data_IF_389782605015
#
_entry.id   IF_389782605015
#
_cell.length_a   1.000
_cell.length_b   1.000
_cell.length_c   1.000
_cell.angle_alpha   90.00
_cell.angle_beta   90.00
_cell.angle_gamma   90.00
#
_symmetry.space_group_name_H-M   'P 1'
#
loop_
_entity.id
_entity.type
_entity.pdbx_description
1 polymer ?
#
# COMPACT_ATOMS: atom_id res chain seq x y z
N UNK A 1 -59.56 -15.31 27.92
CA UNK A 1 -57.93 -15.81 27.45
C UNK A 1 -57.04 -14.28 28.35
N UNK A 2 -56.03 -15.52 28.76
CA UNK A 2 -55.10 -14.17 29.47
C UNK A 2 -54.18 -14.02 28.55
N UNK A 3 -53.41 -13.06 28.85
CA UNK A 3 -51.89 -12.22 28.53
C UNK A 3 -50.48 -12.79 28.22
N UNK A 4 -50.44 -13.00 27.10
CA UNK A 4 -49.04 -13.75 26.64
C UNK A 4 -47.77 -12.69 27.33
N UNK A 5 -47.16 -13.21 27.90
CA UNK A 5 -45.96 -12.67 28.21
C UNK A 5 -44.61 -12.89 27.49
N UNK A 6 -43.77 -11.90 26.77
CA UNK A 6 -42.81 -11.85 25.59
C UNK A 6 -41.27 -11.67 26.64
N UNK A 7 -40.43 -12.79 27.03
CA UNK A 7 -39.41 -12.44 27.32
C UNK A 7 -38.04 -13.25 27.03
N UNK A 8 -36.93 -12.65 26.43
CA UNK A 8 -35.99 -13.20 25.71
C UNK A 8 -35.75 -12.63 24.31
N UNK A 9 -34.90 -11.82 23.76
CA UNK A 9 -34.73 -11.87 22.46
C UNK A 9 -32.92 -12.10 22.71
N UNK A 10 -32.48 -13.06 21.96
CA UNK A 10 -31.47 -13.64 21.14
C UNK A 10 -30.60 -13.22 20.09
N UNK A 11 -29.57 -12.60 19.96
CA UNK A 11 -28.92 -11.85 18.33
C UNK A 11 -28.11 -13.30 18.42
N UNK A 12 -28.20 -13.65 17.06
CA UNK A 12 -27.00 -14.45 16.49
C UNK A 12 -26.85 -13.92 15.23
N UNK A 13 -25.83 -13.19 14.69
CA UNK A 13 -25.18 -12.62 13.64
C UNK A 13 -25.23 -13.74 12.30
N UNK A 14 -25.35 -13.63 11.33
CA UNK A 14 -24.98 -14.64 10.24
C UNK A 14 -23.64 -15.97 10.26
N UNK A 15 -24.16 -16.80 9.88
CA UNK A 15 -23.08 -17.72 9.95
C UNK A 15 -22.67 -17.75 8.38
N UNK A 16 -21.75 -17.54 8.03
CA UNK A 16 -21.17 -18.00 6.65
C UNK A 16 -22.13 -19.06 6.47
N UNK A 17 -22.68 -19.07 5.31
CA UNK A 17 -23.18 -20.87 4.47
C UNK A 17 -22.40 -21.37 4.12
N UNK A 18 -21.66 -22.43 4.22
CA UNK A 18 -20.69 -23.42 3.69
C UNK A 18 -21.14 -23.47 2.63
N UNK A 19 -20.83 -23.35 1.21
CA UNK A 19 -20.53 -23.40 -0.54
C UNK A 19 -20.99 -25.26 -0.04
N UNK A 20 -21.72 -25.81 -0.63
CA UNK A 20 -21.74 -27.23 -1.23
C UNK A 20 -20.81 -27.29 -2.06
N UNK A 21 -20.11 -28.51 -2.35
CA UNK A 21 -19.30 -28.41 -3.33
C UNK A 21 -19.61 -29.42 -4.53
N UNK A 22 -20.17 -28.93 -5.46
CA UNK A 22 -20.36 -29.15 -6.33
C UNK A 22 -19.94 -30.41 -6.96
N UNK A 23 -19.87 -31.59 -7.25
CA UNK A 23 -19.25 -33.29 -7.83
C UNK A 23 -18.98 -32.74 -9.33
N UNK A 24 -17.87 -32.96 -9.39
CA UNK A 24 -17.04 -33.45 -11.01
C UNK A 24 -18.19 -33.98 -11.65
N UNK A 25 -18.29 -33.89 -12.66
CA UNK A 25 -19.14 -34.92 -13.76
C UNK A 25 -17.84 -33.89 -15.40
N UNK A 26 -17.62 -35.20 -16.05
CA UNK A 26 -17.26 -34.83 -17.30
C UNK A 26 -17.24 -34.26 -19.11
N UNK A 27 -16.64 -33.60 -19.12
CA UNK A 27 -16.42 -32.83 -20.34
C UNK A 27 -17.48 -33.52 -21.96
N UNK A 28 -17.90 -32.67 -22.54
CA UNK A 28 -18.09 -32.59 -23.73
C UNK A 28 -18.57 -31.64 -24.71
N UNK A 29 -17.75 -30.71 -25.06
CA UNK A 29 -17.56 -29.68 -26.30
C UNK A 29 -18.96 -28.98 -26.94
N UNK A 30 -18.82 -27.30 -26.83
CA UNK A 30 -19.12 -26.09 -27.89
C UNK A 30 -20.63 -25.59 -28.57
N UNK A 31 -19.91 -24.51 -27.61
CA UNK A 31 -20.65 -22.94 -29.04
C UNK A 31 -21.32 -22.60 -28.30
N UNK A 32 -21.60 -21.55 -28.34
CA UNK A 32 -22.39 -19.73 -28.01
C UNK A 32 -23.97 -19.66 -28.31
N UNK A 33 -24.26 -19.07 -27.05
CA UNK A 33 -25.47 -18.43 -27.42
C UNK A 33 -25.22 -17.22 -26.37
N UNK A 34 -24.67 -16.02 -26.23
CA UNK A 34 -24.68 -14.73 -25.99
C UNK A 34 -25.83 -13.98 -25.60
N UNK A 35 -26.25 -13.63 -24.37
CA UNK A 35 -27.15 -12.27 -23.77
C UNK A 35 -28.94 -13.13 -23.86
N UNK A 36 -28.66 -13.40 -22.60
CA UNK A 36 -29.79 -13.36 -21.53
C UNK A 36 -29.61 -14.00 -20.22
N UNK A 37 -28.65 -13.93 -19.50
CA UNK A 37 -28.43 -14.16 -18.46
C UNK A 37 -28.21 -12.96 -17.32
N UNK A 38 -28.99 -11.65 -18.16
CA UNK A 38 -28.75 -10.16 -17.44
C UNK A 38 -29.19 -10.74 -15.76
N UNK A 39 -28.50 -10.62 -15.19
CA UNK A 39 -28.97 -9.76 -13.46
C UNK A 39 -30.03 -10.68 -12.57
N UNK A 40 -29.45 -11.85 -12.36
CA UNK A 40 -30.13 -11.95 -10.78
C UNK A 40 -28.59 -12.21 -10.40
N UNK A 41 -27.63 -11.32 -10.25
CA UNK A 41 -26.92 -10.94 -9.16
C UNK A 41 -27.73 -10.85 -7.85
N UNK A 42 -28.57 -11.43 -7.76
CA UNK A 42 -28.73 -11.34 -6.04
C UNK A 42 -27.97 -10.58 -5.12
N UNK A 43 -28.28 -9.49 -5.31
CA UNK A 43 -27.60 -8.90 -3.60
C UNK A 43 -28.42 -9.89 -2.62
N UNK A 44 -27.10 -10.69 -2.22
CA UNK A 44 -27.13 -11.25 -1.03
C UNK A 44 -27.20 -10.29 0.04
N UNK A 45 -28.92 -9.98 0.45
CA UNK A 45 -29.13 -9.45 1.43
C UNK A 45 -28.79 -10.25 2.57
N UNK A 46 -27.74 -10.24 3.56
CA UNK A 46 -27.62 -10.73 4.30
C UNK A 46 -28.54 -10.31 5.16
N UNK A 47 -29.55 -11.47 5.34
CA UNK A 47 -30.46 -11.34 6.20
C UNK A 47 -30.59 -11.82 7.91
N UNK A 48 -31.05 -11.04 8.60
CA UNK A 48 -30.82 -11.05 10.45
C UNK A 48 -31.56 -11.82 10.64
N UNK A 49 -31.61 -12.59 11.75
CA UNK A 49 -32.29 -13.96 12.28
C UNK A 49 -32.66 -13.01 13.61
N UNK A 50 -33.94 -12.80 14.14
CA UNK A 50 -34.30 -12.94 15.67
C UNK A 50 -35.00 -14.11 16.41
N UNK A 51 -34.78 -14.63 17.12
CA UNK A 51 -35.41 -15.01 17.79
C UNK A 51 -36.13 -14.53 19.16
N UNK A 52 -37.32 -14.79 19.40
CA UNK A 52 -38.50 -14.44 20.13
C UNK A 52 -38.60 -15.97 21.20
N UNK A 53 -38.54 -15.94 22.30
CA UNK A 53 -39.67 -16.76 23.56
C UNK A 53 -40.90 -15.75 24.50
N UNK A 54 -41.35 -16.70 24.81
CA UNK A 54 -42.89 -16.36 25.45
C UNK A 54 -43.04 -17.61 26.92
N UNK A 55 -44.36 -16.94 27.28
CA UNK A 55 -44.35 -18.15 28.73
C UNK A 55 -45.79 -17.93 28.30
N UNK A 56 -45.89 -19.51 28.25
CA UNK A 56 -47.23 -20.07 27.85
C UNK A 56 -48.28 -19.36 29.32
N UNK A 57 -49.50 -18.92 28.43
CA UNK A 57 -50.49 -19.21 30.01
C UNK A 57 -51.24 -20.14 30.97
N UNK A 58 -51.42 -20.05 32.14
CA UNK A 58 -51.92 -21.21 32.71
C UNK A 58 -53.27 -21.12 32.44
N UNK A 59 -54.08 -21.15 31.43
CA UNK A 59 -55.73 -21.17 31.31
C UNK A 59 -55.93 -22.65 30.44
N UNK A 60 -55.52 -23.70 30.58
CA UNK A 60 -55.48 -24.27 30.18
C UNK A 60 -56.59 -25.05 28.94
N UNK A 61 -56.56 -23.64 27.97
CA UNK A 61 -57.46 -24.04 26.80
C UNK A 61 -56.75 -23.25 25.53
N UNK A 62 -55.28 -22.60 25.99
CA UNK A 62 -54.51 -22.21 24.53
C UNK A 62 -54.07 -23.30 23.95
N UNK A 63 -54.55 -23.56 22.40
CA UNK A 63 -53.86 -24.59 21.73
C UNK A 63 -52.77 -23.88 20.61
N UNK A 64 -52.56 -22.64 20.38
CA UNK A 64 -51.56 -22.17 20.11
C UNK A 64 -51.19 -20.53 20.30
N UNK A 65 -50.20 -20.26 19.11
CA UNK A 65 -50.01 -18.96 19.14
C UNK A 65 -49.96 -18.12 17.64
N UNK A 66 -50.00 -17.15 17.71
CA UNK A 66 -49.47 -16.03 16.62
C UNK A 66 -48.77 -14.83 16.73
N UNK A 67 -47.12 -15.25 16.01
CA UNK A 67 -46.67 -14.03 16.12
C UNK A 67 -46.83 -13.23 15.30
N UNK A 68 -47.02 -11.70 15.60
CA UNK A 68 -46.99 -10.41 15.00
C UNK A 68 -45.34 -9.45 14.86
N UNK A 69 -45.36 -8.69 14.03
CA UNK A 69 -44.07 -8.23 13.66
C UNK A 69 -44.17 -7.05 12.58
N UNK A 70 -43.93 -6.03 12.73
CA UNK A 70 -43.77 -4.67 12.04
C UNK A 70 -42.43 -4.12 12.37
N UNK A 71 -42.04 -2.75 11.16
CA UNK A 71 -41.19 -1.79 11.45
C UNK A 71 -41.55 -0.53 12.30
N UNK A 72 -42.81 -0.73 13.02
CA UNK A 72 -43.22 0.26 13.60
C UNK A 72 -44.19 0.09 14.78
N UNK A 73 -43.92 0.55 16.12
CA UNK A 73 -44.63 0.44 16.72
C UNK A 73 -46.27 0.12 16.89
N UNK A 74 -47.05 -0.78 17.45
CA UNK A 74 -48.37 -1.02 17.10
C UNK A 74 -48.87 -1.40 15.85
N UNK A 75 -47.86 -1.46 15.01
CA UNK A 75 -48.41 -1.71 13.51
C UNK A 75 -47.65 -3.20 12.83
N UNK A 76 -48.65 -4.70 13.01
CA UNK A 76 -47.60 -5.32 12.39
C UNK A 76 -47.98 -5.47 10.72
N UNK A 77 -47.07 -5.81 9.75
CA UNK A 77 -47.24 -6.18 8.81
C UNK A 77 -46.45 -7.71 8.34
N UNK A 78 -46.21 -8.41 9.26
CA UNK A 78 -46.56 -9.87 9.69
C UNK A 78 -46.99 -10.66 10.38
N UNK A 79 -47.37 -11.55 10.17
CA UNK A 79 -47.36 -12.20 10.92
C UNK A 79 -47.36 -14.27 10.77
N UNK A 80 -47.31 -14.77 11.78
CA UNK A 80 -47.03 -16.27 11.60
C UNK A 80 -47.86 -17.23 12.33
N UNK A 81 -47.99 -18.17 11.99
CA UNK A 81 -48.72 -19.47 13.25
C UNK A 81 -47.93 -19.75 13.41
N UNK A 82 -47.64 -19.95 14.77
CA UNK A 82 -46.12 -20.61 15.39
C UNK A 82 -46.93 -22.14 16.24
N UNK A 83 -48.17 -22.33 15.99
CA UNK A 83 -48.73 -23.26 16.64
C UNK A 83 -48.47 -23.65 18.13
N UNK A 84 -48.20 -24.78 19.07
CA UNK A 84 -48.61 -24.75 20.38
C UNK A 84 -46.81 -24.33 20.52
N UNK A 85 -45.50 -23.82 19.81
CA UNK A 85 -44.76 -23.30 20.27
C UNK A 85 -44.20 -22.21 20.91
N UNK A 86 -43.48 -21.93 21.99
CA UNK A 86 -43.47 -20.83 22.96
C UNK A 86 -42.05 -20.22 22.45
N UNK A 87 -41.24 -20.86 21.42
CA UNK A 87 -40.29 -19.85 20.90
C UNK A 87 -40.42 -19.96 19.26
N UNK A 88 -39.72 -18.57 18.84
CA UNK A 88 -39.39 -18.39 17.42
C UNK A 88 -38.77 -17.72 16.98
N UNK A 89 -37.87 -18.20 15.87
CA UNK A 89 -37.22 -17.34 14.48
C UNK A 89 -37.66 -16.85 13.17
N UNK A 90 -37.83 -15.59 13.79
CA UNK A 90 -38.00 -14.47 12.45
C UNK A 90 -36.46 -14.90 11.63
N UNK A 91 -36.66 -15.29 10.56
CA UNK A 91 -35.58 -15.20 9.80
C UNK A 91 -35.83 -14.27 8.40
N UNK A 92 -34.72 -13.46 7.79
CA UNK A 92 -35.05 -13.27 6.55
C UNK A 92 -35.62 -11.51 7.06
N UNK A 93 -34.87 -10.91 8.16
CA UNK A 93 -35.16 -9.76 8.67
C UNK A 93 -34.51 -8.78 7.87
N UNK A 94 -34.35 -7.70 7.49
CA UNK A 94 -34.02 -6.48 6.87
C UNK A 94 -32.35 -5.84 8.06
N UNK A 95 -31.25 -5.77 7.82
CA UNK A 95 -30.78 -5.72 8.66
C UNK A 95 -30.99 -3.85 9.39
N UNK A 96 -30.16 -4.00 10.02
CA UNK A 96 -30.06 -2.22 10.99
C UNK A 96 -31.51 -1.71 11.06
N UNK A 97 -32.47 -2.80 10.94
CA UNK A 97 -33.74 -2.22 10.93
C UNK A 97 -34.19 -2.22 12.50
N UNK A 98 -35.62 -2.07 13.16
CA UNK A 98 -36.20 -2.28 14.49
C UNK A 98 -37.18 -2.55 14.10
N UNK A 99 -37.49 -3.89 14.69
CA UNK A 99 -38.71 -4.68 14.15
C UNK A 99 -39.32 -4.53 15.83
N UNK A 100 -40.41 -4.38 15.80
CA UNK A 100 -41.74 -4.70 17.06
C UNK A 100 -42.38 -5.91 16.69
N UNK A 101 -42.63 -6.63 18.17
CA UNK A 101 -43.30 -7.79 18.05
C UNK A 101 -44.14 -8.11 19.04
N UNK A 102 -45.28 -8.53 18.84
CA UNK A 102 -46.21 -9.19 19.73
C UNK A 102 -46.89 -10.55 19.25
N UNK A 103 -47.49 -10.84 20.10
CA UNK A 103 -48.10 -12.82 19.97
C UNK A 103 -49.22 -12.70 21.03
N UNK A 104 -50.05 -13.05 20.41
CA UNK A 104 -51.37 -13.31 20.57
C UNK A 104 -51.84 -15.16 20.69
N UNK A 105 -52.51 -15.71 21.57
CA UNK A 105 -52.64 -17.32 21.74
C UNK A 105 -54.33 -17.12 21.08
N UNK A 106 -54.38 -18.86 20.51
CA UNK A 106 -56.10 -18.87 20.26
C UNK A 106 -56.16 -20.58 20.62
N UNK A 107 -57.92 -20.34 21.21
CA UNK A 107 -57.91 -22.07 21.34
C UNK A 107 -58.53 -23.18 20.40
N UNK A 108 -59.18 -24.16 20.30
CA UNK A 108 -59.08 -24.75 19.79
C UNK A 108 -60.63 -24.87 18.62
N UNK A 109 -61.14 -23.79 19.58
CA UNK A 109 -62.47 -23.31 18.09
C UNK A 109 -62.09 -22.10 18.04
N UNK A 110 -60.89 -21.05 18.01
CA UNK A 110 -60.30 -20.36 17.51
C UNK A 110 -60.47 -19.28 17.68
N UNK A 111 -60.83 -19.34 19.35
CA UNK A 111 -61.02 -17.74 19.65
C UNK A 111 -60.13 -17.08 20.32
N UNK A 112 -59.58 -15.91 19.79
CA UNK A 112 -58.02 -14.97 20.02
C UNK A 112 -58.33 -14.40 21.09
N UNK A 113 -56.67 -13.90 22.13
CA UNK A 113 -56.70 -13.47 23.14
C UNK A 113 -56.17 -12.12 22.90
N UNK A 114 -56.15 -10.95 23.31
CA UNK A 114 -55.42 -9.63 23.51
C UNK A 114 -54.28 -10.10 22.95
N UNK A 115 -53.41 -8.86 22.35
CA UNK A 115 -51.93 -8.95 22.03
C UNK A 115 -51.07 -8.73 23.49
N UNK A 116 -50.09 -9.54 23.47
CA UNK A 116 -49.14 -9.59 24.75
C UNK A 116 -48.43 -7.96 24.27
N UNK A 117 -47.85 -7.78 25.79
CA UNK A 117 -46.73 -6.58 25.75
C UNK A 117 -46.06 -6.71 24.30
N UNK A 118 -45.74 -5.37 23.79
CA UNK A 118 -44.99 -5.45 22.54
C UNK A 118 -43.32 -5.44 22.94
N UNK A 119 -42.68 -6.09 22.48
CA UNK A 119 -41.54 -6.28 22.25
C UNK A 119 -40.34 -5.84 20.95
N UNK A 120 -39.17 -5.25 21.41
CA UNK A 120 -38.93 -4.87 20.40
C UNK A 120 -37.26 -4.74 20.18
N UNK A 121 -36.73 -5.02 18.70
CA UNK A 121 -35.34 -5.26 18.64
C UNK A 121 -34.82 -4.27 17.10
N UNK A 122 -33.33 -4.01 17.51
CA UNK A 122 -32.82 -3.70 16.17
C UNK A 122 -31.84 -4.98 15.41
N UNK A 123 -32.19 -5.36 14.94
CA UNK A 123 -31.11 -6.05 13.43
C UNK A 123 -29.71 -5.63 13.78
N UNK A 124 -28.62 -6.42 13.07
CA UNK A 124 -27.17 -5.74 12.71
C UNK A 124 -27.16 -5.05 11.64
N UNK A 125 -26.48 -4.05 11.68
CA UNK A 125 -26.56 -3.35 10.49
C UNK A 125 -25.34 -4.77 9.23
N UNK A 126 -26.20 -4.59 8.16
CA UNK A 126 -25.44 -5.53 6.86
C UNK A 126 -24.11 -4.46 6.47
N UNK A 127 -23.95 -3.38 6.74
CA UNK A 127 -22.85 -2.80 6.35
C UNK A 127 -21.35 -3.23 7.58
N UNK A 128 -20.88 -4.33 7.00
CA UNK A 128 -19.39 -4.35 7.73
C UNK A 128 -19.02 -3.03 8.27
N UNK A 129 -18.99 -3.09 9.35
CA UNK A 129 -17.78 -1.45 9.49
C UNK A 129 -16.65 -1.61 8.97
N UNK A 130 -16.60 -0.72 8.21
CA UNK A 130 -15.57 -0.21 7.20
C UNK A 130 -14.22 0.00 8.00
N UNK A 131 -13.13 0.35 7.07
CA UNK A 131 -12.22 1.17 7.50
C UNK A 131 -12.34 2.59 7.41
N UNK A 132 -11.62 3.59 8.08
CA UNK A 132 -12.27 4.82 7.81
C UNK A 132 -11.33 5.84 8.05
N UNK A 133 -10.03 5.51 8.03
CA UNK A 133 -8.79 5.86 8.14
C UNK A 133 -7.40 5.08 7.73
N UNK A 134 -6.41 5.54 7.05
CA UNK A 134 -5.31 4.35 6.46
C UNK A 134 -4.37 5.75 6.00
N UNK A 135 -3.25 5.57 7.12
CA UNK A 135 -1.85 5.98 6.60
C UNK A 135 -1.00 5.29 6.11
N UNK A 136 0.21 5.90 5.20
CA UNK A 136 0.99 5.32 4.80
C UNK A 136 2.46 5.74 4.46
N UNK A 137 3.41 5.60 5.93
CA UNK A 137 4.83 6.58 5.76
C UNK A 137 5.80 5.13 5.59
N UNK A 138 6.97 5.93 5.07
CA UNK A 138 8.24 5.22 5.25
C UNK A 138 8.91 6.00 5.92
N UNK A 139 9.70 4.77 6.79
CA UNK A 139 11.13 5.34 7.67
C UNK A 139 11.83 6.19 7.59
N UNK A 140 12.49 6.40 6.01
CA UNK A 140 13.48 7.03 4.90
C UNK A 140 12.30 7.88 4.63
N UNK A 141 13.25 8.61 4.59
CA UNK A 141 12.27 10.32 3.13
C UNK A 141 12.27 9.92 2.06
N UNK A 142 12.25 10.13 0.78
CA UNK A 142 12.35 10.69 -0.29
C UNK A 142 12.73 11.35 -0.79
N UNK A 143 14.43 11.63 -1.61
CA UNK A 143 14.92 10.08 -1.86
C UNK A 143 15.53 9.50 -1.57
N UNK A 144 16.27 8.76 -1.85
CA UNK A 144 17.12 7.13 -1.19
C UNK A 144 17.98 6.70 -2.57
N UNK A 145 18.94 6.79 -1.91
CA UNK A 145 20.26 5.69 -2.64
C UNK A 145 19.66 3.89 -3.23
N UNK A 146 19.91 4.14 -4.49
CA UNK A 146 19.86 2.32 -4.70
C UNK A 146 20.70 1.23 -3.70
N UNK A 147 20.02 -0.04 -2.75
CA UNK A 147 20.66 -0.68 -2.05
C UNK A 147 19.93 -0.21 -0.68
N UNK A 148 19.38 0.89 -0.37
CA UNK A 148 18.86 1.32 1.12
C UNK A 148 17.74 0.81 1.58
N UNK A 149 17.59 -0.28 2.44
CA UNK A 149 16.45 -0.92 2.77
C UNK A 149 15.34 0.37 3.36
N UNK A 150 14.03 0.05 2.62
CA UNK A 150 13.40 1.12 3.26
C UNK A 150 12.50 0.57 4.22
N UNK A 151 11.51 0.26 5.77
CA UNK A 151 10.39 0.46 5.83
C UNK A 151 9.25 0.77 5.64
N UNK A 152 8.17 0.12 5.35
CA UNK A 152 6.60 1.24 5.04
C UNK A 152 5.92 0.29 6.18
N UNK A 153 5.21 1.35 6.58
CA UNK A 153 4.78 1.57 7.84
C UNK A 153 3.00 1.69 7.85
N UNK A 154 2.08 0.68 7.86
CA UNK A 154 0.79 1.34 7.52
C UNK A 154 0.03 1.21 8.34
N UNK A 155 -0.78 2.38 8.63
CA UNK A 155 -1.82 1.89 9.92
C UNK A 155 -3.00 2.44 9.43
N UNK A 156 -4.19 1.74 10.10
CA UNK A 156 -5.56 1.66 10.06
C UNK A 156 -6.05 2.41 10.87
N UNK A 157 -7.43 2.66 11.12
CA UNK A 157 -8.93 2.81 11.96
C UNK A 157 -9.94 2.38 11.56
N UNK A 158 -10.95 2.31 12.39
CA UNK A 158 -12.25 1.57 11.88
C UNK A 158 -12.52 0.30 11.51
N UNK A 159 -13.12 0.09 10.98
CA UNK A 159 -14.00 -1.53 10.97
C UNK A 159 -13.54 -2.93 11.62
N UNK A 160 -13.42 -3.57 11.30
CA UNK A 160 -13.27 -4.71 12.40
C UNK A 160 -11.52 -5.47 12.35
N UNK A 161 -10.92 -5.42 13.30
CA UNK A 161 -9.49 -5.54 13.39
C UNK A 161 -9.55 -7.43 13.46
N UNK A 162 -8.60 -8.09 13.27
CA UNK A 162 -6.77 -7.60 12.76
C UNK A 162 -7.52 -7.32 11.00
N UNK A 163 -6.86 -6.42 11.04
CA UNK A 163 -6.55 -5.83 9.31
C UNK A 163 -5.83 -6.82 8.42
N UNK A 164 -6.10 -7.08 6.90
CA UNK A 164 -5.43 -7.12 6.34
C UNK A 164 -4.84 -6.34 5.03
N UNK A 165 -3.64 -6.42 4.89
CA UNK A 165 -2.96 -5.31 3.91
C UNK A 165 -2.57 -6.10 2.57
N UNK A 166 -2.77 -5.22 1.70
CA UNK A 166 -2.07 -5.28 0.09
C UNK A 166 -0.79 -4.17 -0.32
N UNK A 167 0.22 -4.69 -0.38
CA UNK A 167 1.50 -3.97 -0.82
C UNK A 167 1.61 -4.12 -2.06
N UNK A 168 2.15 -2.94 -3.04
CA UNK A 168 2.29 -2.82 -4.41
C UNK A 168 3.38 -1.53 -4.36
N UNK A 169 3.82 -2.18 -5.87
CA UNK A 169 5.32 -1.34 -5.58
C UNK A 169 5.06 -1.04 -7.55
N UNK A 170 4.78 -0.04 -7.93
CA UNK A 170 4.85 0.49 -9.26
C UNK A 170 6.59 0.66 -9.72
N UNK A 171 7.02 0.42 -10.71
CA UNK A 171 8.82 0.25 -11.08
C UNK A 171 8.37 0.48 -12.56
N UNK A 172 9.95 0.29 -13.18
CA UNK A 172 9.64 0.08 -14.80
C UNK A 172 8.39 -0.02 -15.51
N UNK A 173 7.33 0.48 -15.73
CA UNK A 173 5.76 0.63 -16.41
C UNK A 173 4.76 -0.05 -15.54
N UNK A 174 4.75 -1.13 -14.52
CA UNK A 174 3.95 -1.92 -14.14
C UNK A 174 4.37 -1.75 -12.45
N UNK A 175 2.87 -2.52 -11.82
CA UNK A 175 2.44 -2.74 -10.85
C UNK A 175 2.81 -4.11 -10.25
N UNK A 176 3.41 -4.41 -8.96
CA UNK A 176 3.71 -5.64 -8.78
C UNK A 176 3.10 -5.48 -7.25
N UNK A 177 2.61 -6.69 -7.08
CA UNK A 177 1.58 -6.59 -5.81
C UNK A 177 1.49 -7.54 -5.54
N UNK A 178 1.34 -7.77 -3.86
CA UNK A 178 1.84 -8.86 -3.34
C UNK A 178 0.43 -9.96 -2.60
N UNK A 179 0.40 -10.58 -1.91
CA UNK A 179 -0.96 -11.52 -1.55
C UNK A 179 -1.16 -10.30 -0.27
N UNK A 180 -2.68 -10.49 -0.15
CA UNK A 180 -3.43 -10.34 1.27
C UNK A 180 -2.24 -10.96 2.20
N UNK A 181 -1.88 -9.75 3.59
CA UNK A 181 -1.24 -10.28 4.67
C UNK A 181 -2.20 -9.70 6.17
N UNK A 182 -1.69 -10.13 7.16
CA UNK A 182 -1.68 -9.24 8.18
C UNK A 182 -0.56 -8.30 9.07
N UNK A 183 0.70 -8.39 8.38
CA UNK A 183 1.44 -7.58 8.36
C UNK A 183 1.07 -5.82 7.66
N UNK A 184 1.39 -5.23 8.61
CA UNK A 184 1.12 -3.92 8.50
C UNK A 184 2.75 -3.06 8.26
N UNK A 185 3.40 -4.05 8.06
CA UNK A 185 4.99 -3.28 7.38
C UNK A 185 5.32 -4.34 6.59
N UNK A 186 5.86 -2.89 5.36
CA UNK A 186 6.35 -4.06 4.46
C UNK A 186 7.90 -3.46 4.12
N UNK A 187 8.66 -4.22 3.88
CA UNK A 187 10.45 -4.01 3.37
C UNK A 187 11.09 -3.96 2.09
N UNK A 188 11.54 -3.16 1.41
CA UNK A 188 11.82 -3.28 0.13
C UNK A 188 13.57 -2.12 -0.02
N UNK A 189 14.21 -3.16 -0.72
CA UNK A 189 15.17 -2.60 -1.35
C UNK A 189 15.90 -2.86 -2.59
N UNK A 190 15.52 -0.96 -3.16
CA UNK A 190 15.61 -1.00 -4.18
C UNK A 190 17.01 -0.64 -4.80
N UNK A 191 16.79 -1.89 -6.39
CA UNK A 191 18.27 -2.57 -6.81
C UNK A 191 18.34 -1.58 -8.17
N UNK A 192 17.74 -0.65 -8.85
CA UNK A 192 17.95 -0.01 -9.78
C UNK A 192 17.48 1.82 -9.72
N UNK A 193 17.70 2.60 -10.04
CA UNK A 193 17.53 4.20 -9.70
C UNK A 193 16.18 4.07 -10.42
N UNK A 194 15.29 5.32 -10.59
CA UNK A 194 14.14 5.74 -10.79
C UNK A 194 13.08 6.04 -10.77
N UNK A 195 13.21 7.73 -10.92
CA UNK A 195 11.92 8.58 -10.11
C UNK A 195 10.48 8.24 -10.55
N UNK A 196 10.04 6.67 -10.67
CA UNK A 196 9.27 6.38 -11.24
C UNK A 196 8.18 5.77 -9.85
N UNK A 197 9.17 5.50 -9.48
CA UNK A 197 8.51 4.40 -8.10
C UNK A 197 7.28 4.87 -7.58
N UNK A 198 6.25 3.93 -7.06
CA UNK A 198 5.11 4.58 -6.04
C UNK A 198 5.17 3.61 -5.53
N UNK A 199 4.65 3.41 -4.13
CA UNK A 199 4.27 2.61 -2.84
C UNK A 199 2.90 2.83 -2.59
N UNK A 200 1.92 1.25 -2.84
CA UNK A 200 0.40 1.53 -2.82
C UNK A 200 0.68 0.51 -1.56
N UNK A 201 -0.42 0.67 -0.50
CA UNK A 201 -0.99 -0.28 0.15
C UNK A 201 -2.52 0.12 0.16
N UNK A 202 -3.22 -0.86 0.28
CA UNK A 202 -4.78 -1.11 0.25
C UNK A 202 -5.19 -2.26 1.60
N UNK A 203 -5.89 -1.42 2.56
CA UNK A 203 -6.52 -2.08 3.24
C UNK A 203 -8.15 -3.06 3.58
N UNK A 204 -8.24 -4.02 4.22
CA UNK A 204 -9.57 -4.67 4.62
C UNK A 204 -9.72 -4.98 5.79
N UNK A 205 -10.88 -4.86 6.49
CA UNK A 205 -11.15 -5.20 7.68
C UNK A 205 -11.43 -7.33 7.58
N UNK A 206 -10.87 -7.64 8.67
CA UNK A 206 -11.48 -9.03 8.84
C UNK A 206 -12.95 -9.13 8.83
N UNK A 207 -12.60 -10.40 7.83
CA UNK A 207 -13.80 -11.33 7.31
C UNK A 207 -14.31 -10.43 5.87
N UNK A 208 -13.64 -9.29 5.34
CA UNK A 208 -14.25 -8.71 4.37
C UNK A 208 -13.96 -9.36 3.10
N UNK A 209 -14.71 -9.73 2.10
CA UNK A 209 -14.67 -10.04 0.69
C UNK A 209 -13.77 -9.17 -0.07
N UNK A 210 -13.56 -8.23 -0.16
CA UNK A 210 -13.11 -7.44 -0.91
C UNK A 210 -11.76 -7.13 -1.22
N UNK A 211 -12.07 -7.67 -2.55
CA UNK A 211 -10.58 -7.67 -3.68
C UNK A 211 -9.52 -7.06 -3.68
N UNK A 212 -10.45 -5.51 -3.72
CA UNK A 212 -9.59 -4.10 -4.00
C UNK A 212 -9.22 -3.49 -2.73
N UNK A 213 -9.48 -3.81 -1.79
CA UNK A 213 -9.33 -3.07 -0.36
C UNK A 213 -10.86 -2.46 0.10
N UNK A 214 -11.24 -2.22 1.29
CA UNK A 214 -11.81 -1.05 1.59
C UNK A 214 -11.13 0.43 1.20
N UNK A 215 -9.49 1.03 1.49
CA UNK A 215 -9.11 1.78 1.46
C UNK A 215 -7.87 1.61 0.56
N UNK A 216 -7.18 2.32 0.47
CA UNK A 216 -5.87 2.68 -0.16
C UNK A 216 -5.21 4.00 -0.59
N UNK A 217 -4.11 3.69 -0.08
CA UNK A 217 -3.45 4.81 -0.49
C UNK A 217 -2.05 4.51 -1.06
N UNK A 218 -1.34 5.46 -1.66
CA UNK A 218 -0.50 5.42 -2.99
C UNK A 218 0.59 6.83 -2.18
N UNK A 219 1.93 6.38 -2.15
CA UNK A 219 3.05 7.55 -1.62
C UNK A 219 4.30 7.38 -3.16
N UNK A 220 4.40 8.17 -3.67
CA UNK A 220 5.32 8.44 -4.67
C UNK A 220 7.14 8.39 -4.08
N UNK A 221 7.60 7.75 -4.60
CA UNK A 221 9.41 7.29 -3.91
C UNK A 221 10.14 7.64 -4.92
N UNK A 222 11.45 8.32 -5.10
CA UNK A 222 12.53 8.46 -6.20
C UNK A 222 13.73 7.53 -5.61
N UNK A 223 14.77 7.03 -6.05
CA UNK A 223 15.31 6.40 -5.95
C UNK A 223 16.96 6.95 -6.87
N UNK A 224 17.91 7.10 -6.12
CA UNK A 224 18.98 7.60 -6.87
C UNK A 224 20.22 6.69 -7.17
N UNK A 225 20.82 6.93 -7.95
CA UNK A 225 22.52 6.46 -8.05
C UNK A 225 23.05 6.63 -6.91
N UNK A 226 23.80 5.70 -6.74
CA UNK A 226 25.51 6.23 -5.78
C UNK A 226 26.04 7.09 -6.57
N UNK A 227 26.18 8.20 -5.50
CA UNK A 227 27.73 8.43 -6.25
C UNK A 227 28.90 8.15 -6.21
N UNK A 228 29.99 8.46 -7.57
CA UNK A 228 31.43 8.72 -7.32
C UNK A 228 32.26 8.52 -6.17
N UNK A 229 32.30 7.19 -5.78
CA UNK A 229 32.89 6.57 -4.41
C UNK A 229 35.02 7.67 -4.03
N UNK A 230 35.17 7.46 -5.00
CA UNK A 230 37.15 7.70 -5.10
C UNK A 230 37.23 8.04 -6.45
N UNK A 231 38.36 9.21 -6.77
CA UNK A 231 39.00 9.52 -7.33
C UNK A 231 40.34 9.56 -7.24
N UNK A 232 41.41 8.82 -8.38
CA UNK A 232 42.85 8.51 -8.01
C UNK A 232 43.43 9.88 -9.84
N UNK A 233 44.51 10.55 -9.23
CA UNK A 233 44.62 11.48 -10.35
C UNK A 233 46.63 11.15 -10.01
N UNK A 234 47.08 10.82 -11.72
CA UNK A 234 48.07 11.12 -11.78
C UNK A 234 48.54 11.58 -13.39
N UNK A 235 50.24 12.27 -12.89
CA UNK A 235 50.99 12.13 -14.41
C UNK A 235 51.99 11.23 -14.34
N UNK A 236 52.29 11.35 -15.87
CA UNK A 236 53.08 10.34 -16.72
C UNK A 236 54.02 10.71 -16.37
N UNK A 237 54.60 12.08 -15.59
CA UNK A 237 56.05 12.67 -15.27
C UNK A 237 56.19 13.39 -13.46
N UNK A 238 57.18 13.20 -12.98
CA UNK A 238 56.80 13.25 -11.70
C UNK A 238 57.48 14.78 -11.92
N UNK A 239 56.69 15.81 -11.27
CA UNK A 239 57.22 16.89 -10.56
C UNK A 239 58.81 16.95 -9.83
N UNK A 240 59.19 17.98 -10.17
CA UNK A 240 58.87 19.54 -10.99
C UNK A 240 59.03 19.18 -12.06
N UNK A 241 58.62 19.26 -13.49
CA UNK A 241 58.72 19.76 -14.64
C UNK A 241 59.24 21.33 -15.28
N UNK A 242 59.80 21.48 -16.29
CA UNK A 242 60.15 22.94 -16.96
C UNK A 242 59.04 23.65 -17.62
N UNK A 243 58.93 24.63 -17.50
CA UNK A 243 58.12 25.43 -18.90
C UNK A 243 58.13 24.77 -19.99
N UNK A 244 57.09 24.51 -20.66
CA UNK A 244 56.73 24.65 -22.13
C UNK A 244 57.04 22.39 -21.99
N UNK A 245 57.70 21.65 -21.07
CA UNK A 245 57.07 20.55 -21.41
C UNK A 245 55.53 19.75 -21.47
N UNK A 246 55.28 19.00 -22.15
CA UNK A 246 54.05 18.24 -22.24
C UNK A 246 53.62 17.51 -21.06
N UNK A 247 52.86 17.74 -20.46
CA UNK A 247 52.17 16.40 -19.08
C UNK A 247 50.94 15.95 -19.50
N UNK A 248 50.82 14.77 -19.59
CA UNK A 248 49.80 13.61 -19.75
C UNK A 248 48.92 13.54 -18.41
N UNK A 249 47.75 13.93 -17.97
CA UNK A 249 47.03 13.65 -16.45
C UNK A 249 46.23 12.87 -16.94
N UNK A 250 46.12 11.53 -15.67
CA UNK A 250 45.18 10.04 -15.89
C UNK A 250 44.47 10.14 -14.72
N UNK A 251 42.77 10.09 -14.92
CA UNK A 251 42.16 9.86 -13.69
C UNK A 251 41.81 8.25 -13.77
N UNK A 252 41.68 7.88 -12.68
CA UNK A 252 40.97 6.66 -12.57
C UNK A 252 39.13 7.28 -11.67
N UNK A 253 38.48 6.35 -11.97
CA UNK A 253 37.14 6.78 -11.13
C UNK A 253 36.57 5.35 -10.23
N UNK A 254 35.91 5.27 -9.17
CA UNK A 254 35.50 4.04 -8.45
C UNK A 254 33.99 4.56 -7.96
N UNK A 255 33.34 3.43 -7.65
CA UNK A 255 32.07 3.76 -6.97
C UNK A 255 31.15 4.66 -7.98
N UNK A 256 29.76 4.58 -7.92
CA UNK A 256 28.84 5.70 -8.77
C UNK A 256 28.39 4.57 -10.15
N UNK A 257 28.11 5.21 -11.19
CA UNK A 257 27.13 5.05 -12.05
C UNK A 257 28.30 5.25 -13.16
N UNK A 258 28.98 4.28 -14.16
CA UNK A 258 29.37 4.20 -15.49
C UNK A 258 28.61 4.64 -16.75
N UNK A 259 28.97 5.37 -17.76
CA UNK A 259 30.13 6.01 -17.96
C UNK A 259 30.81 7.46 -16.86
N UNK A 260 31.46 7.70 -16.60
CA UNK A 260 32.52 8.52 -16.07
C UNK A 260 32.65 10.08 -16.89
N UNK A 261 32.46 11.25 -16.17
CA UNK A 261 32.43 12.51 -16.88
C UNK A 261 33.78 13.19 -15.70
N UNK A 262 34.30 14.07 -16.63
CA UNK A 262 35.68 14.57 -16.18
C UNK A 262 35.88 15.60 -16.16
N UNK A 263 36.19 16.79 -15.72
CA UNK A 263 36.85 18.23 -16.01
C UNK A 263 37.90 18.54 -15.21
N UNK A 264 38.77 19.13 -15.65
CA UNK A 264 40.21 19.35 -15.21
C UNK A 264 40.19 20.62 -14.86
N UNK A 265 41.34 21.24 -13.90
CA UNK A 265 41.18 22.54 -13.45
C UNK A 265 43.01 22.32 -13.24
N UNK A 266 43.21 23.98 -13.02
CA UNK A 266 44.56 24.17 -12.70
C UNK A 266 44.67 25.12 -11.58
N UNK A 267 45.16 25.10 -10.49
CA UNK A 267 45.16 26.42 -9.57
C UNK A 267 46.67 26.74 -10.11
N UNK A 268 46.85 28.05 -10.39
CA UNK A 268 47.84 28.76 -10.98
C UNK A 268 49.03 29.39 -9.91
N UNK A 269 48.59 28.66 -8.44
CA UNK A 269 49.21 29.58 -7.22
C UNK A 269 48.46 30.40 -6.10
N UNK A 270 47.44 31.02 -7.15
CA UNK A 270 45.93 32.03 -6.93
C UNK A 270 44.85 31.84 -7.16
N UNK A 271 44.34 31.70 -8.24
CA UNK A 271 43.29 31.45 -8.72
C UNK A 271 43.13 29.58 -9.42
N UNK A 272 42.05 28.77 -9.04
CA UNK A 272 41.36 27.65 -9.87
C UNK A 272 40.71 28.56 -11.32
N UNK A 273 40.97 27.82 -12.06
CA UNK A 273 40.63 27.75 -13.62
C UNK A 273 40.33 26.87 -13.90
N UNK A 274 39.20 26.45 -14.63
CA UNK A 274 38.49 25.38 -15.38
C UNK A 274 39.88 25.28 -16.84
N UNK A 275 40.49 24.01 -17.26
CA UNK A 275 41.24 23.96 -18.13
C UNK A 275 40.56 22.65 -19.36
N UNK A 276 39.38 22.48 -18.56
CA UNK A 276 38.25 21.72 -19.62
C UNK A 276 37.11 22.30 -19.35
N UNK A 277 36.05 21.79 -20.45
CA UNK A 277 34.62 21.60 -20.13
C UNK A 277 34.37 20.73 -19.55
N UNK A 278 33.30 19.65 -18.94
CA UNK A 278 33.08 18.14 -18.89
C UNK A 278 32.91 17.59 -20.08
N UNK A 279 34.06 16.39 -19.61
CA UNK A 279 34.32 15.32 -21.03
C UNK A 279 34.38 14.32 -20.27
N UNK A 280 34.31 13.49 -21.63
CA UNK A 280 34.59 11.50 -21.06
C UNK A 280 35.42 10.96 -21.19
N UNK A 281 36.87 11.80 -21.82
CA UNK A 281 38.07 11.36 -21.72
C UNK A 281 38.75 11.53 -19.78
N UNK A 282 39.03 10.46 -19.65
CA UNK A 282 39.88 10.42 -18.62
C UNK A 282 41.50 10.62 -18.59
N UNK A 283 41.82 11.13 -19.41
CA UNK A 283 43.13 11.89 -19.70
C UNK A 283 43.32 13.11 -20.40
N UNK A 284 43.81 14.02 -19.37
CA UNK A 284 44.14 15.54 -20.48
C UNK A 284 45.65 16.14 -20.34
N UNK A 285 46.09 16.48 -21.40
CA UNK A 285 47.30 16.85 -21.54
C UNK A 285 47.07 18.48 -21.37
N UNK A 286 48.53 18.86 -20.84
CA UNK A 286 48.92 20.18 -19.91
C UNK A 286 50.44 20.71 -20.54
N UNK A 287 50.54 21.72 -21.17
CA UNK A 287 51.14 22.64 -21.38
C UNK A 287 51.64 23.90 -20.48
N UNK A 288 52.10 23.76 -19.61
CA UNK A 288 52.66 25.19 -18.89
C UNK A 288 53.40 26.22 -19.33
N UNK A 289 53.19 27.26 -19.52
CA UNK A 289 54.08 28.31 -19.81
C UNK A 289 54.61 29.25 -19.58
N UNK A 290 54.16 28.92 -18.24
CA UNK A 290 54.95 30.12 -16.98
C UNK A 290 55.69 29.31 -15.62
N UNK A 291 56.69 29.95 -15.01
CA UNK A 291 57.36 28.70 -13.84
C UNK A 291 56.34 29.56 -12.88
N UNK A 292 55.76 28.24 -12.16
CA UNK A 292 55.32 28.38 -10.89
C UNK A 292 55.14 27.46 -9.91
N UNK A 293 55.81 27.25 -8.61
CA UNK A 293 55.77 25.98 -7.88
C UNK A 293 54.63 25.87 -7.19
N UNK A 294 54.16 27.02 -6.95
CA UNK A 294 52.40 26.62 -6.67
C UNK A 294 51.11 26.28 -7.65
N UNK A 295 51.65 25.39 -9.01
CA UNK A 295 50.89 24.34 -9.37
C UNK A 295 50.24 23.42 -8.57
N UNK A 296 48.77 23.58 -8.73
CA UNK A 296 47.96 22.06 -8.60
C UNK A 296 47.33 22.39 -9.45
N UNK A 297 47.14 20.44 -9.81
CA UNK A 297 46.20 20.28 -10.69
C UNK A 297 45.22 19.45 -9.98
N UNK A 298 43.60 19.67 -10.65
CA UNK A 298 42.64 18.64 -9.70
C UNK A 298 41.65 18.01 -10.97
N UNK A 299 41.39 17.40 -10.84
CA UNK A 299 40.21 16.61 -11.97
C UNK A 299 38.72 16.37 -10.59
N UNK A 300 37.58 16.58 -11.24
CA UNK A 300 36.11 16.39 -10.86
C UNK A 300 35.55 15.66 -11.49
N UNK A 301 35.25 14.06 -11.04
CA UNK A 301 34.48 13.39 -11.76
C UNK A 301 32.81 13.11 -11.11
N UNK A 302 32.18 12.79 -12.23
CA UNK A 302 30.75 12.75 -11.89
C UNK A 302 30.43 11.53 -12.47
N UNK A 303 29.30 10.66 -12.20
CA UNK A 303 28.63 9.40 -12.52
C UNK A 303 27.74 10.05 -14.03
N UNK A 304 27.40 8.83 -14.38
CA UNK A 304 26.15 8.98 -15.32
C UNK A 304 24.88 9.70 -14.48
N UNK A 305 24.09 10.54 -15.62
CA UNK A 305 22.56 10.64 -15.08
C UNK A 305 22.73 11.87 -14.02
N UNK A 306 24.28 12.34 -13.44
CA UNK A 306 24.72 13.70 -12.99
C UNK A 306 24.76 14.89 -13.86
N UNK A 307 24.18 15.20 -14.32
CA UNK A 307 24.08 16.88 -15.15
C UNK A 307 24.92 18.10 -14.08
N UNK A 308 25.08 17.74 -13.14
CA UNK A 308 24.52 19.12 -11.98
C UNK A 308 26.54 19.23 -12.66
N UNK A 309 26.78 21.09 -12.50
CA UNK A 309 28.16 21.16 -12.23
C UNK A 309 29.04 21.52 -11.10
N UNK A 310 29.04 20.23 -10.77
CA UNK A 310 29.64 19.65 -9.39
C UNK A 310 30.29 18.73 -9.20
N UNK A 311 31.44 18.39 -8.75
CA UNK A 311 32.02 16.75 -8.31
C UNK A 311 31.32 16.00 -7.12
N UNK A 312 31.24 15.16 -8.14
CA UNK A 312 30.38 14.06 -6.98
C UNK A 312 31.58 13.58 -6.22
N UNK A 313 32.92 13.67 -6.77
CA UNK A 313 34.08 13.08 -6.19
C UNK A 313 35.27 14.11 -6.99
N UNK A 314 36.69 14.01 -6.23
CA UNK A 314 37.45 15.04 -7.15
C UNK A 314 39.07 14.63 -6.14
N UNK A 315 40.15 14.61 -7.11
CA UNK A 315 41.96 14.60 -6.83
C UNK A 315 42.29 15.46 -7.00
N UNK A 316 43.18 15.93 -6.14
CA UNK A 316 44.23 16.99 -6.67
C UNK A 316 45.57 16.85 -6.21
N UNK A 317 46.67 16.77 -7.26
CA UNK A 317 48.02 16.93 -7.14
C UNK A 317 48.65 18.11 -7.49
N UNK A 318 49.82 18.97 -6.13
CA UNK A 318 50.35 19.78 -6.26
C UNK A 318 51.61 19.51 -7.86
N UNK A 319 52.12 20.41 -8.49
CA UNK A 319 52.37 20.01 -9.54
C UNK A 319 53.47 21.10 -9.96
N UNK A 320 54.61 21.53 -9.27
CA UNK A 320 55.19 22.93 -9.45
C UNK A 320 56.20 22.56 -10.74
N UNK A 321 56.19 23.66 -11.35
CA UNK A 321 56.75 24.19 -12.68
C UNK A 321 58.17 25.47 -12.34
N UNK A 322 59.27 24.50 -13.50
CA UNK A 322 60.41 25.92 -13.02
C UNK A 322 60.83 26.50 -14.42
N UNK A 323 61.72 27.36 -14.23
CA UNK A 323 61.86 27.93 -15.56
C UNK A 323 63.40 26.98 -16.23
N UNK A 324 62.60 27.50 -17.65
CA UNK A 324 64.13 26.66 -18.20
C UNK A 324 65.58 27.33 -18.57
N UNK A 325 66.46 26.33 -18.34
CA UNK A 325 67.61 26.63 -18.21
C UNK A 325 68.40 27.73 -19.18
N UNK A 326 68.40 29.14 -19.15
CA UNK A 326 69.21 29.87 -19.69
C UNK A 326 70.17 29.41 -20.81
N UNK A 327 70.36 29.23 -21.26
CA UNK A 327 71.40 28.86 -22.94
C UNK A 327 72.64 29.42 -22.13
N UNK A 328 73.96 29.20 -21.73
CA UNK A 328 75.30 29.61 -21.51
C UNK A 328 75.20 29.80 -23.42
N UNK A 329 75.16 31.41 -23.82
CA UNK A 329 75.95 31.78 -24.66
C UNK A 329 77.32 31.15 -24.68
N UNK A 330 77.83 30.79 -26.08
CA UNK A 330 79.02 30.57 -26.19
C UNK A 330 79.56 31.79 -27.21
#
# INVERSE_FOLDING_TARGET
MAAVTAVLLRKRGAHPLRTCSAVNASRFTRVIVFILIAICCARLSDAADLTLAWDAPSDGITTGYILLYGVAPRSYSGQVDVGSRTSYTVNGLADGTTYYFAVRAYDAIGDMSNLSSEVYATTLSGVPPVVTALALTADHPSPQVVGTTVTWLSAATGGVAPYEFQWALYGAGNWTVSPWTIASTWTWTPLTPGTEYQVKVAVRSAGSSSTSGEMSQSVPFTVTSPPVASVTLQSNVAPPQIVGSTILWSAGASGGVAPYQYRWWVFDGSVWSAATAWTTSSTWSWKPTVANSGYVVRVWVRGAGNSTDAAEASASVPFPIKSAPKGRKR
#
